data_IF_462694429570
#
_entry.id   IF_462694429570
#
_cell.length_a   1.000
_cell.length_b   1.000
_cell.length_c   1.000
_cell.angle_alpha   90.00
_cell.angle_beta   90.00
_cell.angle_gamma   90.00
#
_symmetry.space_group_name_H-M   'P 1'
#
loop_
_entity.id
_entity.type
_entity.pdbx_description
1 polymer ?
#
# COMPACT_ATOMS: atom_id res chain seq x y z
N UNK A 1 -0.18 1.49 -6.26
CA UNK A 1 1.18 1.48 -6.56
C UNK A 1 1.77 2.19 -7.48
N UNK A 2 1.61 1.38 -8.78
CA UNK A 2 1.50 2.02 -9.59
C UNK A 2 1.49 3.77 -10.35
N UNK A 3 0.66 4.19 -9.94
CA UNK A 3 0.17 5.93 -10.26
C UNK A 3 1.48 6.70 -9.23
N UNK A 4 1.43 6.06 -7.88
CA UNK A 4 2.49 7.17 -6.93
C UNK A 4 3.89 6.37 -7.08
N UNK A 5 4.53 5.34 -7.93
CA UNK A 5 5.76 4.94 -8.69
C UNK A 5 5.59 5.84 -9.96
N UNK A 6 4.93 6.16 -10.74
CA UNK A 6 4.96 6.74 -12.20
C UNK A 6 5.20 8.50 -11.64
N UNK A 7 5.21 8.93 -10.77
CA UNK A 7 5.37 10.14 -9.76
C UNK A 7 6.71 10.26 -9.31
N UNK A 8 6.98 9.29 -9.00
CA UNK A 8 8.28 9.38 -8.58
C UNK A 8 8.20 9.20 -7.13
N UNK A 9 6.91 8.80 -6.18
CA UNK A 9 6.68 8.29 -4.69
C UNK A 9 6.80 6.84 -4.73
N UNK A 10 8.35 6.50 -4.01
CA UNK A 10 8.89 5.32 -3.99
C UNK A 10 7.64 4.81 -3.43
N UNK A 11 6.69 3.67 -3.32
CA UNK A 11 5.35 2.83 -2.60
C UNK A 11 5.31 1.64 -2.57
N UNK A 12 4.79 0.64 -1.82
CA UNK A 12 4.83 -0.43 -2.16
C UNK A 12 3.46 -1.00 -1.74
N UNK A 13 3.19 -2.42 -2.34
CA UNK A 13 1.83 -3.24 -2.00
C UNK A 13 1.83 -3.46 -0.21
N UNK A 14 1.05 -3.77 0.65
CA UNK A 14 1.63 -4.50 2.09
C UNK A 14 1.66 -6.32 1.51
N UNK A 15 1.79 -6.34 2.72
CA UNK A 15 2.47 -7.58 2.71
C UNK A 15 1.30 -8.55 2.51
N UNK A 16 1.83 -9.59 1.89
CA UNK A 16 0.93 -11.07 1.10
C UNK A 16 0.46 -11.44 2.62
N UNK A 17 -0.82 -11.67 2.62
CA UNK A 17 -1.54 -12.49 3.80
C UNK A 17 -0.14 -13.88 3.52
N UNK A 18 0.15 -14.14 5.29
CA UNK A 18 1.13 -15.54 5.10
C UNK A 18 0.55 -16.69 4.48
N UNK A 19 -0.59 -16.90 4.51
CA UNK A 19 -1.79 -17.75 4.74
C UNK A 19 -2.06 -18.21 3.14
N UNK A 20 -1.64 -17.32 2.25
CA UNK A 20 -1.44 -17.48 0.85
C UNK A 20 0.03 -18.19 0.28
N UNK A 21 0.98 -18.65 1.11
CA UNK A 21 1.98 -19.44 0.92
C UNK A 21 2.27 -20.19 0.90
N UNK A 22 2.91 -20.93 -0.21
CA UNK A 22 2.55 -22.77 0.20
C UNK A 22 2.91 -23.75 1.77
N UNK A 23 3.96 -23.02 2.43
CA UNK A 23 3.89 -23.63 3.61
C UNK A 23 3.05 -23.64 4.86
N UNK A 24 2.10 -22.70 4.47
CA UNK A 24 1.37 -21.67 5.23
C UNK A 24 0.28 -22.41 4.61
N UNK A 25 -0.24 -22.62 3.40
CA UNK A 25 -1.64 -22.25 2.47
C UNK A 25 -2.89 -22.80 3.31
N UNK A 26 -3.92 -21.65 4.02
CA UNK A 26 -5.20 -22.39 4.17
C UNK A 26 -6.74 -21.67 3.50
N UNK A 27 -7.84 -20.86 3.85
CA UNK A 27 -8.67 -20.56 3.63
C UNK A 27 -8.48 -19.39 3.71
N UNK A 28 -9.25 -18.20 3.20
CA UNK A 28 -9.09 -17.10 3.45
C UNK A 28 -10.23 -16.97 4.34
N UNK A 29 -10.94 -17.44 4.50
CA UNK A 29 -12.13 -17.14 5.33
C UNK A 29 -11.48 -17.73 7.12
N UNK A 30 -10.29 -18.45 7.15
CA UNK A 30 -10.24 -18.20 7.92
C UNK A 30 -9.02 -17.15 8.87
N UNK A 31 -8.95 -16.04 7.33
CA UNK A 31 -8.18 -14.91 8.13
C UNK A 31 -8.96 -13.59 6.93
N UNK A 32 -9.98 -13.67 7.07
CA UNK A 32 -10.64 -12.83 6.76
C UNK A 32 -10.28 -11.03 6.98
N UNK A 33 -9.45 -10.79 8.02
CA UNK A 33 -8.73 -9.32 7.91
C UNK A 33 -7.56 -9.06 7.03
N UNK A 34 -6.80 -10.33 6.92
CA UNK A 34 -5.49 -9.87 6.04
C UNK A 34 -6.20 -10.22 4.59
N UNK A 35 -6.87 -11.22 4.21
CA UNK A 35 -7.01 -11.49 2.86
C UNK A 35 -7.60 -10.04 2.63
N UNK A 36 -8.40 -9.47 2.87
CA UNK A 36 -8.92 -8.36 2.77
C UNK A 36 -7.82 -7.06 2.81
N UNK A 37 -7.64 -6.79 3.82
CA UNK A 37 -6.58 -5.34 3.70
C UNK A 37 -5.53 -5.83 3.04
N UNK A 38 -4.79 -7.08 2.66
CA UNK A 38 -3.50 -7.14 2.04
C UNK A 38 -3.90 -6.81 0.38
N UNK A 39 -5.21 -6.51 -0.19
CA UNK A 39 -5.93 -6.11 -1.14
C UNK A 39 -5.56 -4.63 -1.64
N UNK A 40 -6.25 -4.20 -0.14
CA UNK A 40 -6.55 -2.14 0.02
C UNK A 40 -5.23 -1.83 0.93
N UNK A 41 -4.20 -2.21 1.11
CA UNK A 41 -3.51 -1.39 1.98
C UNK A 41 -1.83 -1.25 1.07
N UNK A 42 -1.36 -0.13 1.45
CA UNK A 42 -0.14 0.23 0.58
C UNK A 42 0.87 0.59 1.74
N UNK A 43 1.92 0.69 1.40
CA UNK A 43 2.88 1.11 2.57
C UNK A 43 3.24 2.50 1.24
N UNK A 44 3.33 3.64 2.12
CA UNK A 44 3.41 4.62 1.89
C UNK A 44 5.11 5.83 2.42
N UNK A 45 5.82 6.35 1.86
CA UNK A 45 7.08 7.23 2.31
C UNK A 45 6.23 7.83 3.44
N UNK A 46 7.94 7.11 4.20
CA UNK A 46 8.15 7.72 5.69
C UNK A 46 9.17 8.01 6.31
N UNK A 47 9.88 7.80 5.17
CA UNK A 47 11.44 8.63 5.87
C UNK A 47 11.53 10.11 6.52
N UNK A 48 12.38 9.52 7.37
CA UNK A 48 12.62 10.66 8.10
C UNK A 48 13.17 12.04 8.04
N UNK A 49 13.54 12.40 6.73
CA UNK A 49 14.21 12.65 5.61
C UNK A 49 13.09 13.46 4.67
N UNK A 50 12.13 13.15 4.59
CA UNK A 50 10.91 13.75 3.99
C UNK A 50 10.62 15.51 4.31
N UNK A 51 10.47 16.14 3.54
CA UNK A 51 10.60 17.25 4.33
C UNK A 51 8.65 17.39 4.00
N UNK A 52 7.52 18.22 4.78
CA UNK A 52 6.16 18.64 5.13
C UNK A 52 5.90 18.66 3.52
N UNK A 53 6.71 19.22 2.72
CA UNK A 53 6.12 19.54 1.39
C UNK A 53 6.43 18.18 0.30
N UNK A 54 7.06 17.55 0.80
CA UNK A 54 7.06 16.07 0.25
C UNK A 54 5.67 15.29 0.67
N UNK A 55 5.54 15.10 2.03
CA UNK A 55 4.15 14.88 2.34
C UNK A 55 3.24 14.95 1.95
N UNK A 56 2.69 16.68 2.00
CA UNK A 56 2.26 17.20 0.97
C UNK A 56 1.63 16.42 -0.42
N UNK A 57 3.16 17.04 -0.96
CA UNK A 57 2.78 16.39 -2.62
C UNK A 57 2.18 15.12 -2.55
N UNK A 58 2.52 13.95 -1.87
CA UNK A 58 2.24 12.78 -1.99
C UNK A 58 0.36 12.80 -1.68
N UNK A 59 0.33 13.14 -0.56
CA UNK A 59 -1.15 13.28 -0.36
C UNK A 59 -2.08 13.95 -1.26
N UNK A 60 -1.60 15.04 -2.18
CA UNK A 60 -2.02 15.63 -3.25
C UNK A 60 -2.36 14.75 -4.19
N UNK A 61 -1.09 13.80 -4.58
CA UNK A 61 -1.16 12.74 -5.97
C UNK A 61 -2.36 11.38 -5.20
N UNK A 62 -2.48 11.11 -4.12
CA UNK A 62 -3.31 10.36 -3.84
C UNK A 62 -4.99 10.76 -4.19
N UNK A 63 -5.15 12.10 -3.60
CA UNK A 63 -6.18 12.68 -3.72
C UNK A 63 -6.75 12.61 -4.99
N UNK A 64 -5.46 13.54 -6.05
CA UNK A 64 -6.37 13.72 -7.18
C UNK A 64 -6.19 12.18 -8.23
N UNK A 65 -5.63 11.07 -7.62
CA UNK A 65 -5.88 9.93 -7.67
C UNK A 65 -7.67 9.20 -7.86
N UNK A 66 -7.90 9.59 -6.70
CA UNK A 66 -9.34 9.33 -6.59
C UNK A 66 -10.64 10.36 -6.55
N UNK A 67 -10.27 11.52 -7.31
CA UNK A 67 -10.98 12.69 -7.00
C UNK A 67 -11.16 12.62 -9.19
N UNK A 68 -10.15 11.70 -9.57
CA UNK A 68 -10.85 11.59 -11.49
C UNK A 68 -12.00 10.46 -11.39
#
# INVERSE_FOLDING_TARGET
DEFLARNGVGCRRFWFPLHTQKPYLREDTDYPNSTRLGKEAIWLPSAFQMTDDDVRSVCRLISNFYCQ
#
